data_IF_119980504119
#
_entry.id   IF_119980504119
#
_cell.length_a   1.000
_cell.length_b   1.000
_cell.length_c   1.000
_cell.angle_alpha   90.00
_cell.angle_beta   90.00
_cell.angle_gamma   90.00
#
_symmetry.space_group_name_H-M   'P 1'
#
loop_
_entity.id
_entity.type
_entity.pdbx_description
1 polymer ?
#
# COMPACT_ATOMS: atom_id res chain seq x y z
N UNK A 1 -1.36 -43.30 -17.66
CA UNK A 1 -1.62 -42.38 -16.64
C UNK A 1 -1.53 -40.81 -16.04
N UNK A 2 -2.32 -40.24 -15.67
CA UNK A 2 -2.05 -38.99 -16.35
C UNK A 2 -1.65 -38.50 -14.78
N UNK A 3 -0.16 -37.79 -14.97
CA UNK A 3 0.23 -36.71 -13.94
C UNK A 3 -0.39 -35.61 -14.44
N UNK A 4 -1.01 -35.39 -13.19
CA UNK A 4 -1.96 -33.33 -12.83
C UNK A 4 -0.48 -32.93 -11.96
N UNK A 5 0.34 -32.20 -13.28
CA UNK A 5 0.86 -30.90 -12.47
C UNK A 5 0.49 -29.57 -12.37
N UNK A 6 -0.21 -29.20 -11.50
CA UNK A 6 -0.77 -28.04 -11.14
C UNK A 6 0.10 -27.06 -11.53
N UNK A 7 -0.01 -26.01 -12.83
CA UNK A 7 0.60 -24.90 -13.16
C UNK A 7 0.55 -23.60 -12.45
N UNK A 8 1.41 -23.71 -11.30
CA UNK A 8 1.76 -22.80 -10.43
C UNK A 8 2.40 -21.35 -11.30
N UNK A 9 1.01 -20.80 -11.20
CA UNK A 9 1.61 -19.59 -12.25
C UNK A 9 2.23 -18.38 -11.21
N UNK A 10 3.97 -18.51 -10.86
CA UNK A 10 4.33 -17.49 -10.67
C UNK A 10 4.33 -16.53 -11.82
N UNK A 11 3.81 -15.59 -10.75
CA UNK A 11 3.71 -14.11 -11.21
C UNK A 11 5.52 -13.55 -11.37
N UNK A 12 6.03 -13.65 -12.50
CA UNK A 12 7.44 -13.47 -12.44
C UNK A 12 6.56 -11.68 -12.91
N UNK A 13 7.40 -11.03 -12.15
CA UNK A 13 7.49 -9.16 -12.32
C UNK A 13 8.24 -8.81 -13.46
N UNK A 14 8.22 -9.54 -14.83
CA UNK A 14 9.45 -9.05 -15.56
C UNK A 14 9.68 -7.67 -15.47
N UNK A 15 10.56 -6.71 -15.10
CA UNK A 15 10.94 -5.45 -15.33
C UNK A 15 11.47 -5.26 -16.72
N UNK A 16 11.00 -5.30 -17.47
CA UNK A 16 11.31 -5.08 -19.36
C UNK A 16 11.69 -3.74 -18.90
N UNK A 17 13.62 -3.45 -19.06
CA UNK A 17 13.71 -2.30 -19.10
C UNK A 17 13.91 -1.73 -20.48
N UNK A 18 12.91 -2.39 -21.36
CA UNK A 18 13.17 -1.46 -22.78
C UNK A 18 11.94 -1.04 -23.12
N UNK A 19 10.94 -1.26 -22.97
CA UNK A 19 9.75 -0.33 -23.05
C UNK A 19 9.54 0.91 -22.29
N UNK A 20 9.45 2.40 -22.85
CA UNK A 20 8.97 3.33 -22.92
C UNK A 20 8.69 3.59 -21.21
N UNK A 21 8.88 4.33 -20.25
CA UNK A 21 8.96 4.73 -18.99
C UNK A 21 7.40 3.89 -18.41
N UNK A 22 6.75 2.83 -18.22
CA UNK A 22 5.95 2.39 -17.87
C UNK A 22 5.93 2.69 -16.45
N UNK A 23 5.09 4.28 -16.48
CA UNK A 23 4.23 4.78 -15.03
C UNK A 23 3.63 4.02 -14.12
N UNK A 24 4.51 3.55 -13.95
CA UNK A 24 3.59 2.08 -13.03
C UNK A 24 3.18 3.14 -11.34
N UNK A 25 1.76 2.90 -12.20
CA UNK A 25 0.66 3.51 -11.18
C UNK A 25 0.53 2.17 -10.06
N UNK A 26 0.38 1.29 -9.40
CA UNK A 26 0.43 0.89 -8.54
C UNK A 26 -0.97 0.70 -7.94
N UNK A 27 -1.96 1.76 -8.25
CA UNK A 27 -3.63 1.98 -8.17
C UNK A 27 -4.29 1.47 -9.40
N UNK A 28 -3.08 1.01 -10.16
CA UNK A 28 -3.74 0.30 -11.49
C UNK A 28 -4.03 -1.05 -11.42
N UNK A 29 -3.75 -1.43 -10.17
CA UNK A 29 -3.98 -2.88 -9.59
C UNK A 29 -5.32 -3.52 -9.72
N UNK A 30 -6.06 -1.94 -9.23
CA UNK A 30 -7.57 -2.03 -9.03
C UNK A 30 -8.85 -2.51 -9.70
N UNK A 31 -8.03 -2.64 -11.29
CA UNK A 31 -9.11 -2.65 -12.69
C UNK A 31 -8.70 -4.75 -12.36
N UNK A 32 -7.96 -5.48 -11.70
CA UNK A 32 -7.98 -6.54 -11.70
C UNK A 32 -8.24 -7.20 -10.53
N UNK A 33 -8.80 -8.52 -10.76
CA UNK A 33 -9.28 -9.28 -9.42
C UNK A 33 -7.75 -9.59 -8.59
N UNK A 34 -8.28 -9.02 -7.19
CA UNK A 34 -6.90 -9.20 -6.29
C UNK A 34 -6.17 -8.27 -6.78
N UNK A 35 -6.12 -7.59 -7.62
CA UNK A 35 -5.07 -6.64 -7.56
C UNK A 35 -4.99 -5.87 -6.05
N UNK A 36 -5.96 -5.31 -5.69
CA UNK A 36 -5.69 -4.48 -4.46
C UNK A 36 -5.06 -5.54 -2.96
N UNK A 37 -5.51 -6.57 -2.80
CA UNK A 37 -5.00 -7.41 -1.71
C UNK A 37 -3.14 -7.99 -2.07
N UNK A 38 -3.04 -8.16 -3.52
CA UNK A 38 -1.31 -7.60 -3.74
C UNK A 38 -0.74 -6.77 -3.83
N UNK A 39 -1.29 -5.43 -4.09
CA UNK A 39 -0.85 -4.28 -3.60
C UNK A 39 -0.60 -3.82 -2.25
N UNK A 40 -1.52 -4.37 -1.24
CA UNK A 40 -1.60 -4.47 0.29
C UNK A 40 0.09 -5.04 0.72
N UNK A 41 0.19 -6.20 0.38
CA UNK A 41 1.29 -7.43 0.71
C UNK A 41 2.22 -7.08 -0.25
N UNK A 42 2.20 -6.57 -1.45
CA UNK A 42 3.54 -5.99 -1.86
C UNK A 42 4.21 -4.57 -1.22
N UNK A 43 3.28 -3.59 -0.89
CA UNK A 43 3.38 -2.27 0.33
C UNK A 43 3.84 -2.85 1.65
N UNK A 44 3.35 -3.78 2.11
CA UNK A 44 4.08 -4.59 3.17
C UNK A 44 5.16 -5.23 3.12
N UNK A 45 5.64 -5.41 2.11
CA UNK A 45 7.11 -6.46 1.77
C UNK A 45 7.73 -5.22 1.28
N UNK A 46 7.72 -3.89 1.19
CA UNK A 46 8.57 -3.03 0.43
C UNK A 46 9.11 -2.17 1.59
N UNK A 47 7.78 -1.81 2.49
CA UNK A 47 7.89 -1.30 3.86
C UNK A 47 8.74 -1.67 4.90
N UNK A 48 9.19 -3.42 4.62
CA UNK A 48 9.94 -4.10 5.58
C UNK A 48 9.18 -4.43 7.23
N UNK A 49 7.83 -3.72 7.16
CA UNK A 49 6.68 -3.96 8.18
C UNK A 49 5.75 -4.88 8.15
N UNK A 50 5.45 -6.06 8.92
CA UNK A 50 5.05 -6.49 9.00
C UNK A 50 3.31 -5.66 9.26
N UNK A 51 2.50 -5.58 8.26
CA UNK A 51 1.25 -4.81 8.40
C UNK A 51 -0.06 -6.46 9.30
N UNK A 52 -0.40 -5.82 10.40
CA UNK A 52 -1.23 -6.51 11.00
C UNK A 52 -2.48 -6.61 10.13
N UNK A 53 -3.29 -7.90 10.26
CA UNK A 53 -5.10 -8.12 9.52
C UNK A 53 -5.81 -6.57 9.69
N UNK A 54 -5.81 -5.83 10.66
CA UNK A 54 -6.80 -4.84 10.74
C UNK A 54 -5.86 -3.84 10.17
N UNK A 55 -4.34 -3.63 9.75
CA UNK A 55 -3.78 -2.31 9.10
C UNK A 55 -4.16 -2.77 7.54
N UNK A 56 -4.22 -3.76 7.47
CA UNK A 56 -4.15 -4.59 5.83
C UNK A 56 -5.78 -4.38 5.64
N UNK A 57 -7.25 -4.40 6.19
CA UNK A 57 -7.79 -4.57 6.08
C UNK A 57 -8.35 -2.93 5.88
N UNK A 58 -7.82 -1.85 6.59
CA UNK A 58 -7.79 -0.50 6.34
C UNK A 58 -7.19 -0.06 4.93
N UNK A 59 -6.37 -0.56 4.98
CA UNK A 59 -5.06 -0.10 3.69
C UNK A 59 -6.05 -1.00 2.05
N UNK A 60 -6.50 -1.83 2.15
CA UNK A 60 -7.60 -2.30 1.21
C UNK A 60 -8.96 -1.40 1.09
N UNK A 61 -9.46 -1.04 2.22
CA UNK A 61 -10.56 -0.04 2.59
C UNK A 61 -10.11 0.98 1.94
N UNK A 62 -9.20 1.67 2.01
CA UNK A 62 -8.96 3.36 1.58
C UNK A 62 -8.19 2.95 0.09
N UNK A 63 -7.55 2.21 -0.37
CA UNK A 63 -7.51 1.85 -1.57
C UNK A 63 -8.84 1.80 -2.28
N UNK A 64 -9.76 1.02 -2.47
CA UNK A 64 -11.23 0.39 -3.15
C UNK A 64 -11.76 1.82 -2.93
N UNK A 65 -11.36 2.67 -1.71
CA UNK A 65 -12.59 4.22 -1.67
C UNK A 65 -12.01 5.38 -2.48
N UNK A 66 -10.39 5.35 -3.30
CA UNK A 66 -9.97 5.95 -3.89
C UNK A 66 -10.19 6.22 -5.37
N UNK A 67 -10.51 7.38 -5.66
CA UNK A 67 -11.11 7.92 -6.99
C UNK A 67 -10.20 7.35 -8.09
N UNK A 68 -11.11 6.89 -9.36
CA UNK A 68 -10.37 6.38 -10.67
C UNK A 68 -9.34 7.63 -10.88
N UNK A 69 -7.95 6.94 -11.36
CA UNK A 69 -7.10 7.95 -11.58
C UNK A 69 -6.66 8.43 -10.17
N UNK A 70 -7.17 8.27 -8.85
CA UNK A 70 -5.58 8.36 -7.92
C UNK A 70 -4.49 8.04 -7.93
N UNK A 71 -3.28 8.93 -7.31
CA UNK A 71 -2.23 8.64 -7.46
C UNK A 71 -2.04 7.88 -6.50
N UNK A 72 -0.42 7.56 -6.07
CA UNK A 72 0.19 7.37 -4.95
C UNK A 72 0.19 8.38 -3.59
N UNK A 73 0.04 9.55 -3.77
CA UNK A 73 -0.16 10.91 -3.29
C UNK A 73 -1.27 10.94 -2.63
N UNK A 74 -2.87 10.47 -3.42
CA UNK A 74 -4.31 10.61 -2.80
C UNK A 74 -4.07 9.48 -1.83
N UNK A 75 -3.17 7.95 -1.77
CA UNK A 75 -3.50 7.17 -1.22
C UNK A 75 -2.49 7.35 0.10
N UNK A 76 -1.64 8.25 0.16
CA UNK A 76 -0.56 8.45 1.61
C UNK A 76 -1.67 9.54 2.01
N UNK A 77 -2.37 10.30 1.06
CA UNK A 77 -3.14 11.57 2.10
C UNK A 77 -4.11 10.72 2.91
N UNK A 78 -4.85 9.92 2.14
CA UNK A 78 -6.33 8.80 2.23
C UNK A 78 -5.99 8.45 3.92
N UNK A 79 -4.53 7.39 3.80
CA UNK A 79 -3.55 6.99 5.05
C UNK A 79 -3.97 8.27 5.70
N UNK A 80 -2.79 9.36 5.84
CA UNK A 80 -2.66 10.17 6.89
C UNK A 80 -4.14 10.48 7.11
N UNK A 81 -5.73 10.83 6.99
CA UNK A 81 -6.52 11.35 7.13
C UNK A 81 -7.35 9.96 8.03
N UNK A 82 -6.81 9.31 7.32
CA UNK A 82 -7.13 8.08 8.39
C UNK A 82 -6.80 7.82 9.50
N UNK A 83 -5.32 7.81 9.69
CA UNK A 83 -4.96 8.10 11.34
C UNK A 83 -5.35 9.28 11.97
N UNK A 84 -5.25 10.42 11.24
CA UNK A 84 -5.98 11.36 11.67
C UNK A 84 -6.85 11.65 12.78
N UNK A 85 -8.03 11.01 11.72
CA UNK A 85 -9.54 10.66 12.64
C UNK A 85 -9.46 9.42 13.66
N UNK A 86 -8.54 8.31 13.44
CA UNK A 86 -8.45 7.58 15.12
C UNK A 86 -7.14 8.22 16.21
N UNK A 87 -6.82 9.28 16.28
CA UNK A 87 -6.57 9.93 16.73
C UNK A 87 -7.28 11.10 17.52
N UNK A 88 -8.19 11.71 16.67
CA UNK A 88 -9.08 12.60 17.38
C UNK A 88 -9.14 13.54 16.29
N UNK A 89 -7.64 14.07 15.78
CA UNK A 89 -6.77 15.56 15.17
C UNK A 89 -7.36 15.64 13.94
N UNK A 90 -7.47 16.61 13.16
CA UNK A 90 -7.52 17.10 11.97
C UNK A 90 -6.11 16.43 11.02
N UNK A 91 -6.53 16.54 10.04
CA UNK A 91 -5.69 16.45 9.21
C UNK A 91 -3.93 17.75 9.21
N UNK A 92 -4.16 18.84 9.48
CA UNK A 92 -3.45 19.58 9.47
C UNK A 92 -2.38 19.57 10.98
N UNK A 93 -3.30 19.40 11.86
CA UNK A 93 -2.39 19.17 13.14
C UNK A 93 -2.06 17.51 12.79
N UNK A 94 -2.20 16.50 12.22
CA UNK A 94 -1.26 15.12 12.11
C UNK A 94 -0.06 15.30 11.28
N UNK A 95 0.09 16.74 10.15
CA UNK A 95 1.31 16.77 9.59
C UNK A 95 1.83 17.84 10.29
N UNK A 96 1.50 18.71 11.04
CA UNK A 96 1.96 19.53 12.11
C UNK A 96 3.09 18.53 13.10
N UNK A 97 2.11 16.98 13.48
CA UNK A 97 2.61 16.54 14.62
C UNK A 97 3.75 15.39 13.89
N UNK A 98 3.88 15.25 12.37
CA UNK A 98 4.39 14.41 11.75
C UNK A 98 5.72 14.21 12.34
N UNK A 99 6.79 15.19 12.50
CA UNK A 99 8.08 15.29 12.95
C UNK A 99 8.26 14.89 14.07
N UNK A 100 7.58 15.17 14.80
CA UNK A 100 7.22 14.62 16.44
C UNK A 100 7.34 13.24 16.38
N UNK A 101 5.94 12.52 15.33
CA UNK A 101 5.83 11.00 15.40
C UNK A 101 7.47 10.20 15.11
N UNK A 102 8.04 10.84 14.05
CA UNK A 102 8.74 10.33 13.48
C UNK A 102 10.31 10.46 14.72
N UNK A 103 10.70 11.35 15.18
CA UNK A 103 11.59 11.54 16.42
C UNK A 103 11.20 10.00 17.44
N UNK A 104 9.95 10.64 18.00
CA UNK A 104 9.15 9.18 18.69
C UNK A 104 9.75 7.92 18.48
N UNK A 105 9.44 7.68 16.97
CA UNK A 105 10.00 6.00 16.52
C UNK A 105 11.14 5.95 16.44
N UNK A 106 12.26 7.01 16.78
CA UNK A 106 13.55 6.72 16.36
C UNK A 106 14.38 6.40 18.51
N UNK A 107 13.23 7.16 18.85
CA UNK A 107 13.58 6.89 20.56
C UNK A 107 13.26 5.65 21.17
N UNK A 108 12.59 5.38 20.71
CA UNK A 108 12.00 4.17 21.24
C UNK A 108 13.52 2.53 20.61
N UNK A 109 13.65 2.27 20.03
CA UNK A 109 15.04 1.86 19.43
C UNK A 109 16.34 1.70 19.81
N UNK A 110 16.64 2.64 21.23
CA UNK A 110 17.87 2.62 22.09
C UNK A 110 17.51 1.75 23.37
#
# INVERSE_FOLDING_TARGET
MSDREGIMQQTVITLDADAAPATFNPLSCRAEPGGVEWLVDFMSELAGVPLTDTKKSTLRTLIEGLPAGASLASLISAVKASEARELGISLDQYDALAPLFEALSHYGQK
#
